data_IF_150273549337
#
_entry.id   IF_150273549337
#
_cell.length_a   1.000
_cell.length_b   1.000
_cell.length_c   1.000
_cell.angle_alpha   90.00
_cell.angle_beta   90.00
_cell.angle_gamma   90.00
#
_symmetry.space_group_name_H-M   'P 1'
#
loop_
_entity.id
_entity.type
_entity.pdbx_description
1 polymer ?
#
# COMPACT_ATOMS: atom_id res chain seq x y z
N UNK A 1 3.69 -14.39 3.61
CA UNK A 1 3.75 -14.70 2.01
C UNK A 1 3.24 -13.92 1.00
N UNK A 2 2.40 -13.51 1.20
CA UNK A 2 1.54 -13.05 0.06
C UNK A 2 1.08 -11.53 0.36
N UNK A 3 1.30 -10.72 1.51
CA UNK A 3 1.30 -9.67 1.77
C UNK A 3 2.79 -8.82 1.18
N UNK A 4 3.96 -9.35 1.63
CA UNK A 4 5.15 -8.99 1.86
C UNK A 4 5.61 -9.57 -0.38
N UNK A 5 5.09 -9.86 -1.08
CA UNK A 5 4.73 -10.03 -2.66
C UNK A 5 4.19 -8.74 -3.29
N UNK A 6 2.96 -8.64 -2.04
CA UNK A 6 2.08 -7.08 -3.09
C UNK A 6 2.47 -6.04 -2.35
N UNK A 7 3.26 -5.85 -1.13
CA UNK A 7 3.07 -4.24 -0.17
C UNK A 7 4.73 -4.27 -0.24
N UNK A 8 5.13 -3.01 -0.49
CA UNK A 8 6.61 -2.28 0.27
C UNK A 8 6.60 -2.65 1.36
N UNK A 9 7.87 -2.06 2.13
CA UNK A 9 7.11 -2.11 3.67
C UNK A 9 6.89 -1.56 4.21
N UNK A 10 6.85 -0.08 4.14
CA UNK A 10 6.04 1.08 4.36
C UNK A 10 4.48 1.37 4.36
N UNK A 11 3.93 0.35 3.24
CA UNK A 11 2.75 0.05 3.27
C UNK A 11 2.41 -1.18 3.88
N UNK A 12 2.95 -2.48 4.04
CA UNK A 12 3.40 -3.16 5.20
C UNK A 12 2.96 -2.66 6.72
N UNK A 13 4.04 -1.91 7.25
CA UNK A 13 3.80 -1.00 8.15
C UNK A 13 2.39 -0.84 8.77
N UNK A 14 1.94 0.47 7.72
CA UNK A 14 0.51 1.15 7.53
C UNK A 14 -0.34 -0.12 7.88
N UNK A 15 -0.32 -1.23 6.96
CA UNK A 15 -1.17 -2.47 7.32
C UNK A 15 -1.82 -3.21 8.51
N UNK A 16 -0.21 -3.47 8.97
CA UNK A 16 -0.41 -3.90 10.28
C UNK A 16 -0.79 -2.90 11.14
N UNK A 17 -1.05 -1.80 11.75
CA UNK A 17 -0.98 -0.65 12.31
C UNK A 17 -2.65 -0.56 11.75
N UNK A 18 -2.99 -0.56 10.68
CA UNK A 18 -4.65 -0.90 10.78
C UNK A 18 -5.68 -1.77 10.74
N UNK A 19 -4.39 -3.44 11.03
CA UNK A 19 -5.29 -4.46 10.95
C UNK A 19 -4.20 -4.90 12.24
N UNK A 20 -4.17 -4.48 13.39
CA UNK A 20 -3.68 -5.08 14.22
C UNK A 20 -3.84 -6.97 14.54
N UNK A 21 -4.88 -7.44 14.41
CA UNK A 21 -5.64 -8.64 14.41
C UNK A 21 -5.34 -9.70 13.44
N UNK A 22 -4.46 -8.93 11.94
CA UNK A 22 -4.18 -9.87 11.16
C UNK A 22 -2.74 -10.31 11.80
N UNK A 23 -2.73 -10.32 12.47
CA UNK A 23 -1.47 -11.31 12.84
C UNK A 23 -1.45 -12.49 13.01
N UNK A 24 -2.73 -12.59 13.84
CA UNK A 24 -3.43 -13.46 14.28
C UNK A 24 -4.85 -14.09 13.63
N UNK A 25 -4.76 -14.60 12.31
CA UNK A 25 -5.84 -14.98 11.87
C UNK A 25 -6.34 -16.45 12.37
N UNK A 26 -6.26 -16.98 13.28
CA UNK A 26 -6.43 -18.27 14.15
C UNK A 26 -8.14 -17.60 14.18
N UNK A 27 -9.27 -17.47 13.29
CA UNK A 27 -10.78 -17.56 13.59
C UNK A 27 -11.20 -16.84 14.33
N UNK A 28 -10.81 -15.84 15.08
CA UNK A 28 -11.67 -15.07 16.16
C UNK A 28 -12.56 -14.31 15.28
N UNK A 29 -12.02 -13.55 14.37
CA UNK A 29 -13.10 -12.83 13.86
C UNK A 29 -13.27 -12.81 11.94
N UNK A 30 -14.45 -13.10 11.72
CA UNK A 30 -14.13 -12.82 10.25
C UNK A 30 -14.39 -11.86 9.67
N UNK A 31 -15.16 -10.73 10.50
CA UNK A 31 -15.45 -9.69 9.83
C UNK A 31 -13.80 -8.62 9.59
N UNK A 32 -12.88 -8.95 10.74
CA UNK A 32 -11.46 -8.26 10.13
C UNK A 32 -10.66 -8.93 9.74
N UNK A 33 -10.97 -9.84 9.17
CA UNK A 33 -10.29 -10.71 7.73
C UNK A 33 -11.04 -10.26 6.69
N UNK A 34 -12.51 -9.95 6.89
CA UNK A 34 -12.94 -9.38 5.55
C UNK A 34 -12.39 -7.98 5.25
N UNK A 35 -12.44 -6.96 5.98
CA UNK A 35 -12.11 -5.96 5.89
C UNK A 35 -10.55 -5.89 5.57
N UNK A 36 -10.00 -6.49 5.80
CA UNK A 36 -8.35 -6.55 5.46
C UNK A 36 -8.27 -7.04 3.92
N UNK A 37 -9.11 -7.96 3.84
CA UNK A 37 -9.22 -8.68 2.24
C UNK A 37 -9.80 -7.54 1.39
N UNK A 38 -10.61 -6.92 1.30
CA UNK A 38 -11.27 -5.48 0.92
C UNK A 38 -9.90 -4.76 0.66
N UNK A 39 -9.23 -4.47 1.90
CA UNK A 39 -8.07 -3.53 1.69
C UNK A 39 -7.25 -3.95 0.42
N UNK A 40 -6.73 -5.04 1.01
CA UNK A 40 -5.69 -5.95 0.29
C UNK A 40 -6.03 -6.06 -1.36
N UNK A 41 -7.38 -6.08 -1.75
CA UNK A 41 -7.87 -5.77 -3.40
C UNK A 41 -7.96 -4.60 -3.65
N UNK A 42 -8.27 -3.67 -2.98
CA UNK A 42 -8.08 -2.58 -3.18
C UNK A 42 -6.61 -1.65 -3.55
N UNK A 43 -5.87 -2.66 -3.25
CA UNK A 43 -4.11 -2.21 -3.20
C UNK A 43 -3.64 -2.98 -4.40
N UNK A 44 -4.36 -4.25 -4.90
CA UNK A 44 -3.59 -4.45 -5.67
C UNK A 44 -4.17 -4.06 -7.09
N UNK A 45 -5.41 -3.96 -6.94
CA UNK A 45 -6.22 -3.15 -8.17
C UNK A 45 -5.41 -1.96 -8.84
N UNK A 46 -5.50 -1.22 -7.31
CA UNK A 46 -4.37 0.39 -7.81
C UNK A 46 -3.15 -0.11 -8.74
N UNK A 47 -2.60 -0.89 -8.08
CA UNK A 47 -1.19 -1.50 -8.46
C UNK A 47 -1.13 -1.89 -9.65
N UNK A 48 -2.04 -2.63 -9.84
CA UNK A 48 -2.51 -3.00 -10.93
C UNK A 48 -2.83 -2.14 -12.14
N UNK A 49 -3.41 -1.32 -11.69
CA UNK A 49 -4.06 -0.44 -12.94
C UNK A 49 -2.67 1.08 -12.93
N UNK A 50 -1.64 1.26 -12.66
CA UNK A 50 -0.49 1.96 -12.12
C UNK A 50 0.55 1.47 -13.73
N UNK A 51 0.62 -0.15 -13.01
CA UNK A 51 1.18 -0.76 -13.73
C UNK A 51 1.16 -1.04 -15.52
N UNK A 52 -0.19 -0.82 -15.68
CA UNK A 52 -0.66 -0.78 -16.77
C UNK A 52 -1.08 0.35 -17.75
N UNK A 53 -1.01 1.61 -16.96
CA UNK A 53 -0.69 2.59 -17.57
C UNK A 53 0.66 3.13 -18.08
N UNK A 54 1.87 2.35 -16.96
CA UNK A 54 3.36 2.43 -17.20
C UNK A 54 3.91 1.32 -17.31
N UNK A 55 3.79 0.89 -18.95
CA UNK A 55 4.35 0.08 -19.59
C UNK A 55 5.49 -0.12 -19.52
N UNK A 56 6.87 0.97 -19.10
CA UNK A 56 8.19 0.57 -18.93
C UNK A 56 8.42 -0.12 -17.58
N UNK A 57 7.69 -0.33 -16.75
CA UNK A 57 7.69 -0.86 -15.39
C UNK A 57 8.06 -2.48 -15.67
N UNK A 58 7.69 -3.18 -17.07
CA UNK A 58 7.55 -4.43 -17.32
C UNK A 58 6.69 -5.59 -16.96
N UNK A 59 7.13 -6.65 -17.45
CA UNK A 59 6.33 -7.56 -16.42
C UNK A 59 6.80 -8.50 -14.92
N UNK A 60 7.89 -8.23 -14.41
CA UNK A 60 8.64 -8.47 -13.40
C UNK A 60 8.70 -7.47 -12.32
N UNK A 61 8.48 -8.04 -11.18
CA UNK A 61 8.23 -7.74 -9.96
C UNK A 61 7.96 -6.06 -9.61
N UNK A 62 7.31 -5.54 -10.58
CA UNK A 62 6.78 -4.19 -10.57
C UNK A 62 6.18 -3.40 -9.13
N UNK A 63 5.30 -4.98 -8.37
CA UNK A 63 4.69 -3.61 -7.53
C UNK A 63 5.09 -3.40 -6.48
N UNK A 64 6.48 -3.29 -6.27
CA UNK A 64 7.30 -2.72 -5.57
C UNK A 64 8.40 -2.25 -5.79
N UNK A 65 8.10 -1.44 -7.26
CA UNK A 65 8.50 -0.30 -7.86
C UNK A 65 7.23 0.83 -7.80
N UNK A 66 5.72 0.31 -7.04
CA UNK A 66 4.70 1.21 -7.06
C UNK A 66 4.65 0.71 -5.76
N UNK A 67 4.25 2.54 -4.69
CA UNK A 67 3.30 2.44 -3.53
C UNK A 67 2.63 3.02 -3.65
N UNK A 68 1.61 2.56 -3.01
CA UNK A 68 0.04 3.45 -2.96
C UNK A 68 0.63 4.28 -1.46
N UNK A 69 0.28 5.22 -1.52
CA UNK A 69 0.83 5.95 -0.12
C UNK A 69 -0.17 6.43 0.85
N UNK A 70 0.10 5.71 2.29
CA UNK A 70 -0.77 5.79 3.24
C UNK A 70 -1.05 6.96 3.52
N UNK A 71 -2.60 7.01 3.87
CA UNK A 71 -3.10 8.67 3.98
C UNK A 71 -3.02 9.13 4.98
N UNK A 72 -2.38 8.60 6.18
CA UNK A 72 -1.66 8.69 7.60
C UNK A 72 -0.24 9.95 7.10
N UNK A 73 -0.13 10.18 5.82
CA UNK A 73 1.28 11.01 5.48
C UNK A 73 0.95 12.19 5.66
N UNK A 74 -0.57 13.02 5.48
CA UNK A 74 -1.09 13.82 5.15
C UNK A 74 -0.90 14.64 6.19
N UNK A 75 -0.05 15.28 7.20
CA UNK A 75 -0.38 15.35 8.39
C UNK A 75 -1.45 16.82 8.97
N UNK A 76 -2.50 17.21 8.35
CA UNK A 76 -3.46 18.07 8.25
C UNK A 76 -4.61 17.97 7.13
N UNK A 77 -5.27 16.79 7.56
CA UNK A 77 -6.72 16.63 7.10
C UNK A 77 -7.24 17.14 8.49
N UNK A 78 -8.50 18.24 8.16
CA UNK A 78 -9.51 17.99 9.06
C UNK A 78 -10.46 16.55 9.47
N UNK A 79 -10.62 16.41 10.88
CA UNK A 79 -11.68 15.45 10.99
C UNK A 79 -12.42 15.52 10.03
N UNK A 80 -12.58 14.19 8.94
CA UNK A 80 -14.17 13.93 8.35
C UNK A 80 -13.47 14.29 6.87
N UNK A 81 -12.27 15.01 6.89
CA UNK A 81 -11.53 14.93 5.31
C UNK A 81 -11.22 13.57 4.65
N UNK A 82 -11.96 13.12 3.70
CA UNK A 82 -11.70 11.70 2.60
C UNK A 82 -10.00 12.08 2.33
N UNK A 83 -8.76 11.76 2.46
CA UNK A 83 -7.79 11.72 1.16
C UNK A 83 -8.26 11.00 -0.05
N UNK A 84 -8.08 11.36 -1.06
CA UNK A 84 -7.39 10.96 -2.41
C UNK A 84 -6.35 9.71 -2.54
N UNK A 85 -6.49 8.73 -2.46
CA UNK A 85 -5.04 8.27 -2.22
C UNK A 85 -4.44 8.55 -3.53
N UNK A 86 -3.17 8.47 -3.74
CA UNK A 86 -2.36 8.85 -4.53
C UNK A 86 -1.03 7.15 -4.35
N UNK A 87 -0.47 7.40 -5.58
CA UNK A 87 0.86 6.38 -5.84
C UNK A 87 1.51 6.70 -6.52
N UNK A 88 2.93 6.93 -5.67
CA UNK A 88 4.30 6.84 -6.34
C UNK A 88 4.51 5.54 -7.00
N UNK A 89 5.04 6.03 -8.34
CA UNK A 89 5.73 4.94 -9.29
C UNK A 89 7.04 5.49 -9.06
N UNK A 90 7.99 4.29 -8.31
CA UNK A 90 9.75 4.76 -7.83
C UNK A 90 10.32 4.41 -8.90
N UNK A 91 11.49 5.38 -8.73
CA UNK A 91 12.58 5.68 -9.60
C UNK A 91 13.14 4.28 -9.74
N UNK A 92 14.19 3.82 -8.34
CA UNK A 92 14.42 2.57 -7.84
C UNK A 92 13.80 1.76 -6.64
N UNK A 93 13.55 0.56 -6.95
CA UNK A 93 12.91 -0.24 -6.00
C UNK A 93 13.20 0.03 -4.50
N UNK A 94 12.00 -0.04 -3.60
CA UNK A 94 12.40 0.24 -2.15
C UNK A 94 13.30 -1.40 -1.73
N UNK A 95 14.54 -0.90 -0.86
CA UNK A 95 15.39 -1.95 -0.21
C UNK A 95 13.78 -3.21 0.61
N UNK A 96 14.26 -4.14 0.77
CA UNK A 96 13.46 -5.00 1.57
C UNK A 96 14.54 -5.24 2.50
N UNK A 97 13.61 -5.16 3.63
CA UNK A 97 14.21 -4.85 4.98
C UNK A 97 14.63 -5.88 5.73
N UNK A 98 15.46 -6.32 6.20
CA UNK A 98 15.49 -7.92 6.96
C UNK A 98 14.63 -8.00 8.46
N UNK A 99 13.87 -9.11 8.46
CA UNK A 99 13.37 -9.42 9.92
C UNK A 99 13.40 -8.13 11.12
N UNK A 100 14.05 -8.37 11.17
CA UNK A 100 15.12 -6.91 12.86
C UNK A 100 14.85 -6.05 12.08
N UNK A 101 14.93 -5.67 11.54
CA UNK A 101 14.76 -4.11 10.69
C UNK A 101 13.15 -4.08 10.90
N UNK A 102 12.59 -4.58 10.07
CA UNK A 102 11.23 -4.96 10.26
C UNK A 102 10.57 -4.60 11.48
N UNK A 103 10.88 -5.34 12.59
CA UNK A 103 9.97 -5.42 14.01
C UNK A 103 10.42 -3.68 14.93
N UNK A 104 11.45 -3.53 14.25
CA UNK A 104 12.21 -1.93 14.93
C UNK A 104 11.10 -1.09 13.93
N UNK A 105 10.65 -1.34 13.16
CA UNK A 105 10.03 -0.12 12.38
C UNK A 105 8.48 -0.36 12.68
N UNK A 106 7.96 -1.39 12.79
CA UNK A 106 6.75 -1.43 13.39
C UNK A 106 6.74 -1.26 14.82
N UNK A 107 7.59 -1.25 15.71
CA UNK A 107 7.65 -0.86 16.99
C UNK A 107 7.84 1.00 17.08
N UNK A 108 7.86 1.37 15.28
CA UNK A 108 7.71 2.96 15.86
C UNK A 108 9.20 3.51 15.76
N UNK A 109 10.42 2.82 15.29
CA UNK A 109 12.00 2.64 15.47
C UNK A 109 12.18 3.60 14.37
N UNK A 110 11.51 3.68 12.67
CA UNK A 110 12.12 4.40 12.03
C UNK A 110 10.99 5.32 11.13
N UNK A 111 10.74 6.54 11.12
CA UNK A 111 9.67 7.75 10.34
C UNK A 111 10.29 7.32 8.77
N UNK A 112 9.65 7.31 7.98
CA UNK A 112 9.76 6.59 6.69
C UNK A 112 8.63 8.09 5.75
N UNK A 113 10.26 8.50 5.39
CA UNK A 113 10.47 10.02 4.78
C UNK A 113 9.66 10.17 3.14
N UNK A 114 9.09 9.93 2.27
CA UNK A 114 7.97 9.98 1.11
C UNK A 114 9.00 11.39 0.31
N UNK A 115 9.10 12.14 0.80
CA UNK A 115 9.63 13.23 0.01
C UNK A 115 11.38 13.04 -0.31
N UNK A 116 11.77 12.08 0.65
CA UNK A 116 13.31 11.42 0.44
C UNK A 116 13.28 10.98 -0.75
N UNK A 117 12.28 9.82 -1.58
CA UNK A 117 11.91 9.17 -2.71
C UNK A 117 11.77 9.84 -3.98
N UNK A 118 12.97 9.19 -4.63
CA UNK A 118 12.86 9.30 -6.43
C UNK A 118 11.64 8.59 -6.95
N UNK A 119 11.14 9.38 -7.65
CA UNK A 119 9.65 8.65 -8.29
C UNK A 119 8.67 10.01 -8.80
N UNK A 120 7.77 9.12 -9.24
CA UNK A 120 6.44 9.65 -10.33
C UNK A 120 5.07 9.62 -9.19
N UNK A 121 4.53 10.93 -9.31
CA UNK A 121 3.00 11.00 -8.12
C UNK A 121 2.42 10.69 -9.53
N UNK A 122 1.55 9.85 -9.27
CA UNK A 122 0.08 9.32 -10.02
C UNK A 122 -1.11 9.35 -8.95
N UNK A 123 -2.09 9.21 -9.65
CA UNK A 123 -3.44 10.22 -9.35
C UNK A 123 -4.10 8.54 -9.16
N UNK A 124 -4.78 8.19 -8.13
CA UNK A 124 -5.58 6.78 -8.64
C UNK A 124 -6.77 7.29 -7.58
N UNK A 125 -7.99 6.13 -7.76
CA UNK A 125 -8.82 5.98 -7.78
C UNK A 125 -9.48 4.57 -7.08
N UNK A 126 -10.03 4.19 -5.78
CA UNK A 126 -10.08 2.67 -5.69
C UNK A 126 -11.28 2.60 -5.44
N UNK A 127 -12.03 1.71 -5.97
CA UNK A 127 -13.35 1.03 -5.42
C UNK A 127 -13.92 -0.14 -4.81
N UNK A 128 -14.41 -0.33 -4.43
CA UNK A 128 -14.65 -1.82 -3.90
C UNK A 128 -15.83 -1.85 -4.24
N UNK A 129 -17.11 -3.15 -4.50
CA UNK A 129 -18.18 -3.93 -3.85
C UNK A 129 -17.97 -5.02 -2.80
N UNK A 130 -19.21 -5.63 -2.87
CA UNK A 130 -19.04 -6.95 -1.82
C UNK A 130 -18.45 -7.89 -2.20
N UNK A 131 -17.71 -8.17 -3.70
CA UNK A 131 -17.23 -9.29 -4.53
C UNK A 131 -16.19 -8.20 -5.04
N UNK A 132 -15.89 -7.37 -5.87
CA UNK A 132 -14.81 -7.22 -6.52
C UNK A 132 -13.92 -5.87 -6.07
N UNK A 133 -13.18 -5.47 -6.16
CA UNK A 133 -12.38 -4.30 -5.88
C UNK A 133 -11.87 -3.97 -7.48
N UNK A 134 -11.89 -2.51 -7.25
CA UNK A 134 -11.56 -2.19 -9.22
C UNK A 134 -10.88 -0.80 -8.88
N UNK A 135 -9.99 -0.23 -9.66
CA UNK A 135 -9.10 0.84 -9.50
C UNK A 135 -8.72 1.23 -10.93
N UNK A 136 -9.10 3.07 -11.03
CA UNK A 136 -7.67 3.66 -12.37
C UNK A 136 -7.38 4.22 -11.86
N UNK A 137 -5.83 4.38 -12.66
CA UNK A 137 -4.86 5.39 -12.63
C UNK A 137 -4.78 6.51 -13.53
N UNK A 138 -4.59 7.53 -13.41
CA UNK A 138 -3.65 8.91 -14.25
C UNK A 138 -2.54 9.07 -14.00
N UNK A 139 -1.74 8.54 -14.77
CA UNK A 139 0.17 8.47 -15.09
C UNK A 139 0.40 9.93 -16.05
N UNK A 140 0.70 10.89 -15.86
CA UNK A 140 1.26 12.14 -16.51
C UNK A 140 2.31 11.88 -17.79
#
# INVERSE_FOLDING_TARGET
>A
RFISKLLTWPERNYFYKRFPHCKVFAGEDPQALRKASYYLAGRWAAKEAVRKACEHLGDSNGFHSIMILPLSVFPKQPPGATSRPQALVLRDRLPELSPQHEDKVMNGGLDFDIDSLDGQLCEVSISHDSTYATAVALVP
#
